data_IF_250297432969
#
_entry.id   IF_250297432969
#
_cell.length_a   1.000
_cell.length_b   1.000
_cell.length_c   1.000
_cell.angle_alpha   90.00
_cell.angle_beta   90.00
_cell.angle_gamma   90.00
#
_symmetry.space_group_name_H-M   'P 1'
#
loop_
_entity.id
_entity.type
_entity.pdbx_description
1 polymer ?
#
# COMPACT_ATOMS: atom_id res chain seq x y z
N UNK A 1 13.64 2.84 -5.72
CA UNK A 1 12.56 3.50 -5.24
C UNK A 1 13.55 5.09 -4.92
N UNK A 2 13.48 5.81 -5.29
CA UNK A 2 13.77 7.55 -4.82
C UNK A 2 13.26 7.72 -3.57
N UNK A 3 14.38 8.03 -2.20
CA UNK A 3 13.64 8.39 -1.09
C UNK A 3 13.16 9.35 -1.00
N UNK A 4 13.75 10.65 -1.54
CA UNK A 4 12.88 11.92 -1.54
C UNK A 4 11.05 12.18 -2.09
N UNK A 5 11.13 11.30 -2.66
CA UNK A 5 9.88 10.94 -3.74
C UNK A 5 8.80 10.49 -2.32
N UNK A 6 9.42 9.39 -2.26
CA UNK A 6 8.78 8.38 -1.01
C UNK A 6 8.31 9.41 0.29
N UNK A 7 9.35 10.30 0.79
CA UNK A 7 9.43 11.26 1.40
C UNK A 7 8.29 12.03 1.96
N UNK A 8 8.44 12.68 0.08
CA UNK A 8 7.09 13.41 -0.13
C UNK A 8 5.73 12.95 -0.14
N UNK A 9 5.54 11.92 -0.90
CA UNK A 9 4.27 10.94 -0.78
C UNK A 9 3.95 10.62 0.58
N UNK A 10 4.59 10.20 1.17
CA UNK A 10 4.34 9.61 3.06
C UNK A 10 3.69 11.22 3.65
N UNK A 11 4.48 12.03 4.08
CA UNK A 11 4.45 13.31 4.06
C UNK A 11 3.17 14.21 3.70
N UNK A 12 2.38 13.93 2.68
CA UNK A 12 1.23 14.66 2.00
C UNK A 12 0.01 13.69 2.61
N UNK A 13 0.39 12.56 2.87
CA UNK A 13 -0.50 11.56 3.17
C UNK A 13 -0.73 10.94 4.80
N UNK A 14 0.26 11.50 5.71
CA UNK A 14 0.85 11.39 6.79
C UNK A 14 1.33 9.93 7.30
N UNK A 15 1.89 9.49 6.26
CA UNK A 15 1.99 7.67 6.45
C UNK A 15 3.04 7.66 7.19
N UNK A 16 3.45 6.62 7.52
CA UNK A 16 4.76 5.88 8.25
C UNK A 16 6.07 6.42 7.28
N UNK A 17 7.11 6.50 7.40
CA UNK A 17 8.22 6.94 6.89
C UNK A 17 9.31 5.87 7.52
N UNK A 18 10.16 5.03 6.59
CA UNK A 18 11.05 4.02 6.98
C UNK A 18 12.50 4.91 7.64
N UNK A 19 12.72 4.91 8.86
CA UNK A 19 14.01 5.96 9.38
C UNK A 19 15.22 6.23 8.62
N UNK A 20 15.72 5.15 7.65
CA UNK A 20 16.88 5.10 6.67
C UNK A 20 16.25 5.95 5.31
N UNK A 21 15.33 6.06 5.23
CA UNK A 21 14.56 7.04 3.96
C UNK A 21 15.31 8.57 3.80
N UNK A 22 14.94 8.95 5.40
CA UNK A 22 15.19 10.44 5.45
C UNK A 22 17.30 10.45 5.31
N UNK A 23 17.88 9.56 6.13
CA UNK A 23 18.96 9.46 5.71
C UNK A 23 19.95 9.16 4.24
N UNK A 24 19.19 8.75 3.30
CA UNK A 24 19.14 8.27 1.86
C UNK A 24 19.15 9.29 1.21
N UNK A 25 17.88 10.06 1.46
CA UNK A 25 17.71 11.03 0.64
C UNK A 25 19.06 12.44 0.16
N UNK A 26 19.28 12.62 -0.54
CA UNK A 26 20.01 13.13 -1.91
C UNK A 26 19.77 14.69 -2.27
N UNK A 27 20.42 15.82 -1.60
CA UNK A 27 20.17 16.95 -2.19
C UNK A 27 21.18 17.83 -3.00
N UNK A 28 20.84 18.63 -4.45
CA UNK A 28 22.15 18.69 -4.66
C UNK A 28 22.37 20.04 -3.81
N UNK A 29 23.94 19.80 -3.78
CA UNK A 29 24.84 20.92 -3.14
C UNK A 29 24.41 22.53 -3.01
N UNK A 30 23.96 22.98 -3.98
CA UNK A 30 23.90 24.61 -4.53
C UNK A 30 22.20 25.00 -4.49
N UNK A 31 21.63 23.87 -3.59
CA UNK A 31 20.24 24.17 -4.00
C UNK A 31 19.82 25.53 -3.26
N UNK A 32 19.14 26.24 -3.28
CA UNK A 32 18.43 27.26 -2.65
C UNK A 32 16.63 27.31 -2.46
N UNK A 33 16.23 26.32 -3.17
CA UNK A 33 14.66 26.52 -3.15
C UNK A 33 14.31 25.01 -3.94
N UNK A 34 12.78 24.68 -3.56
CA UNK A 34 12.90 23.61 -4.46
C UNK A 34 11.27 23.68 -4.54
N UNK A 35 10.65 23.11 -5.50
CA UNK A 35 9.08 23.20 -5.99
C UNK A 35 9.15 21.41 -5.75
N UNK A 36 7.51 21.11 -5.53
CA UNK A 36 6.91 19.84 -5.64
C UNK A 36 5.81 20.09 -6.60
N UNK A 37 5.98 19.36 -7.41
CA UNK A 37 4.30 19.51 -8.77
C UNK A 37 3.81 18.06 -9.10
N UNK A 38 2.90 18.26 -9.01
CA UNK A 38 1.78 17.13 -9.11
C UNK A 38 1.02 17.14 -10.57
N UNK A 39 1.68 15.75 -11.11
CA UNK A 39 0.82 15.53 -12.20
C UNK A 39 -0.19 14.83 -12.47
N UNK A 40 -1.32 14.98 -12.83
CA UNK A 40 -2.35 13.68 -12.88
C UNK A 40 -1.34 12.76 -14.54
N UNK A 41 -1.59 11.26 -14.35
CA UNK A 41 -1.51 10.76 -15.54
C UNK A 41 -2.19 10.79 -17.05
N UNK A 42 -3.38 11.68 -16.88
CA UNK A 42 -4.46 12.02 -18.06
C UNK A 42 -5.16 13.37 -17.26
N UNK A 43 -4.88 14.35 -18.51
CA UNK A 43 -5.65 15.26 -18.29
C UNK A 43 -7.61 15.42 -17.79
N UNK A 44 -7.68 16.05 -17.04
CA UNK A 44 -9.27 16.05 -16.76
C UNK A 44 -9.92 16.88 -17.69
N UNK A 45 -11.03 16.74 -18.47
CA UNK A 45 -11.89 17.62 -18.92
C UNK A 45 -10.92 19.01 -19.75
N UNK A 46 -11.34 20.05 -19.87
CA UNK A 46 -11.19 21.12 -21.23
C UNK A 46 -9.77 21.82 -20.46
N UNK A 47 -8.79 21.60 -19.53
CA UNK A 47 -7.64 21.94 -18.89
C UNK A 47 -6.84 21.45 -19.65
N UNK A 48 -5.95 21.93 -20.38
CA UNK A 48 -4.59 22.07 -20.90
C UNK A 48 -3.33 20.93 -20.49
N UNK A 49 -3.82 21.59 -18.96
CA UNK A 49 -2.50 21.16 -18.12
C UNK A 49 -2.81 19.92 -17.21
N UNK A 50 -2.00 19.01 -17.17
CA UNK A 50 -1.75 17.64 -16.27
C UNK A 50 -1.54 18.23 -15.12
N UNK A 51 -0.85 19.54 -14.34
CA UNK A 51 -0.78 19.89 -13.12
C UNK A 51 -1.80 19.88 -12.17
N UNK A 52 -2.22 18.97 -11.68
CA UNK A 52 -2.76 19.18 -9.97
C UNK A 52 -2.80 19.79 -9.17
N UNK A 53 -1.43 20.17 -9.13
CA UNK A 53 -0.87 21.09 -7.68
C UNK A 53 0.59 21.16 -8.35
N UNK A 54 0.96 22.35 -7.80
CA UNK A 54 3.06 23.12 -7.63
C UNK A 54 3.03 24.23 -6.61
N UNK A 55 3.68 23.97 -5.70
CA UNK A 55 4.04 24.64 -4.15
C UNK A 55 5.84 24.40 -4.15
N UNK A 56 6.06 25.78 -4.17
CA UNK A 56 7.28 25.74 -3.73
C UNK A 56 7.65 26.82 -2.72
N UNK A 57 9.42 26.64 -2.42
CA UNK A 57 9.92 27.75 -1.27
C UNK A 57 11.52 27.55 -1.71
N UNK A 58 11.88 28.86 -1.89
CA UNK A 58 13.09 29.27 -2.07
C UNK A 58 13.92 30.71 -0.93
N UNK A 59 15.05 30.64 -0.41
CA UNK A 59 15.44 31.50 -0.33
C UNK A 59 16.71 32.18 -0.78
N UNK A 60 17.34 33.46 -0.76
CA UNK A 60 18.18 34.09 -0.83
C UNK A 60 19.62 33.31 -0.83
N UNK A 61 19.40 32.27 -0.53
CA UNK A 61 20.90 31.81 -0.24
C UNK A 61 20.95 30.59 -0.04
N UNK A 62 21.87 29.49 -0.16
CA UNK A 62 21.91 28.17 0.15
C UNK A 62 21.01 27.60 1.03
N UNK A 63 20.50 27.06 0.79
CA UNK A 63 19.48 26.00 1.96
C UNK A 63 20.40 24.53 2.50
N UNK A 64 20.36 24.08 3.82
CA UNK A 64 20.60 22.89 4.35
C UNK A 64 19.81 21.97 4.36
N UNK A 65 20.11 20.66 4.05
CA UNK A 65 19.78 19.33 4.18
C UNK A 65 18.63 19.30 4.88
N UNK A 66 18.70 19.29 5.98
CA UNK A 66 17.63 20.10 7.19
C UNK A 66 16.73 20.84 7.20
N UNK A 67 16.69 21.71 6.20
CA UNK A 67 16.22 22.99 6.11
C UNK A 67 15.33 22.29 4.62
N UNK A 68 15.58 21.89 4.14
CA UNK A 68 14.76 21.29 2.98
C UNK A 68 13.80 20.23 3.50
N UNK A 69 14.53 19.60 3.93
CA UNK A 69 13.62 18.04 4.59
C UNK A 69 12.37 18.41 5.56
N UNK A 70 12.76 19.71 6.77
CA UNK A 70 11.88 20.31 7.28
C UNK A 70 10.72 20.96 6.59
N UNK A 71 10.92 21.11 5.71
CA UNK A 71 9.80 22.24 4.76
C UNK A 71 8.85 21.15 3.86
N UNK A 72 9.56 19.92 2.87
CA UNK A 72 8.76 19.06 2.73
C UNK A 72 7.00 18.97 2.98
N UNK A 73 7.06 18.27 4.39
CA UNK A 73 5.47 18.08 4.47
C UNK A 73 4.44 18.70 4.53
N UNK A 74 4.63 19.84 4.71
CA UNK A 74 4.04 21.43 4.70
C UNK A 74 3.71 21.41 3.18
N UNK A 75 4.98 21.44 2.10
CA UNK A 75 4.87 22.04 0.45
C UNK A 75 4.37 20.45 -0.18
N UNK A 76 4.63 19.44 0.17
CA UNK A 76 4.01 18.37 0.01
C UNK A 76 2.35 18.50 -0.17
N UNK A 77 1.80 18.53 1.24
CA UNK A 77 0.40 18.70 1.24
C UNK A 77 -0.21 19.86 0.47
N UNK A 78 0.61 20.95 0.13
CA UNK A 78 -0.17 21.85 -0.16
C UNK A 78 -0.45 21.79 -1.13
N UNK A 79 0.95 21.01 -2.18
CA UNK A 79 0.68 20.60 -3.31
C UNK A 79 -0.72 19.60 -3.93
N UNK A 80 -0.29 18.81 -2.91
CA UNK A 80 -1.78 17.73 -2.85
C UNK A 80 -3.27 18.26 -3.05
N UNK A 81 -3.61 18.78 -1.88
CA UNK A 81 -4.47 19.28 -1.44
C UNK A 81 -5.40 20.29 -1.60
N UNK A 82 -4.26 21.59 -0.64
CA UNK A 82 -4.84 23.02 -1.17
C UNK A 82 -4.36 23.92 -2.23
N UNK A 83 -3.83 23.27 -3.61
CA UNK A 83 -3.59 24.09 -4.47
C UNK A 83 -4.58 24.44 -5.18
N UNK A 84 -5.06 25.68 -5.29
CA UNK A 84 -6.29 26.06 -6.29
C UNK A 84 -6.39 25.26 -7.18
N UNK A 85 -5.64 24.44 -8.25
CA UNK A 85 -6.04 23.73 -9.27
C UNK A 85 -6.14 22.27 -8.89
N UNK A 86 -6.00 22.04 -7.89
CA UNK A 86 -6.31 21.02 -7.47
C UNK A 86 -7.97 20.74 -6.87
N UNK A 87 -8.38 21.63 -6.58
CA UNK A 87 -10.18 22.00 -6.58
C UNK A 87 -10.71 21.72 -7.86
N UNK A 88 -10.14 21.97 -8.89
CA UNK A 88 -11.11 21.60 -9.97
C UNK A 88 -10.97 20.07 -10.44
N UNK A 89 -10.58 19.30 -9.66
CA UNK A 89 -10.57 17.99 -10.21
C UNK A 89 -11.26 17.27 -9.42
N UNK A 90 -12.58 16.32 -9.85
CA UNK A 90 -13.05 16.11 -9.07
C UNK A 90 -13.12 14.51 -8.55
N UNK A 91 -11.90 13.88 -9.41
CA UNK A 91 -11.94 12.78 -9.30
C UNK A 91 -10.52 12.91 -8.27
N UNK A 92 -10.04 11.97 -6.74
CA UNK A 92 -9.70 12.25 -6.05
C UNK A 92 -7.94 12.26 -6.29
N UNK A 93 -7.07 12.47 -5.94
CA UNK A 93 -5.70 12.34 -6.08
C UNK A 93 -5.14 10.88 -6.12
N UNK A 94 -5.77 10.26 -5.17
CA UNK A 94 -5.32 9.03 -4.62
C UNK A 94 -6.08 7.73 -5.68
N UNK A 95 -6.69 8.41 -7.24
CA UNK A 95 -7.80 7.50 -7.43
C UNK A 95 -6.52 7.11 -8.89
N UNK A 96 -5.45 8.48 -8.99
CA UNK A 96 -4.80 8.26 -10.22
C UNK A 96 -3.10 7.56 -9.47
N UNK A 97 -3.02 6.58 -9.69
CA UNK A 97 -2.04 5.97 -8.78
C UNK A 97 -0.80 6.15 -9.19
N UNK A 98 -1.00 6.50 -11.28
CA UNK A 98 0.14 6.55 -12.42
C UNK A 98 0.82 8.13 -12.18
N UNK A 99 0.05 9.03 -11.55
CA UNK A 99 0.16 10.65 -11.22
C UNK A 99 1.55 10.95 -10.89
N UNK A 100 2.21 11.51 -11.55
CA UNK A 100 3.65 12.01 -11.41
C UNK A 100 4.17 12.84 -10.51
N UNK A 101 5.04 12.68 -9.38
CA UNK A 101 5.45 13.84 -8.71
C UNK A 101 6.68 14.06 -9.00
N UNK A 102 7.14 15.09 -9.28
CA UNK A 102 7.99 16.14 -9.43
C UNK A 102 8.82 16.64 -8.09
N UNK A 103 10.03 16.81 -7.96
CA UNK A 103 10.55 17.58 -7.17
C UNK A 103 11.81 18.32 -8.05
N UNK A 104 11.61 19.66 -7.95
CA UNK A 104 12.58 20.51 -8.67
C UNK A 104 13.24 21.47 -7.76
N UNK A 105 14.62 20.82 -7.77
CA UNK A 105 15.79 21.83 -6.91
C UNK A 105 16.05 22.96 -7.67
N UNK A 106 15.96 24.43 -7.35
CA UNK A 106 16.10 25.33 -7.45
C UNK A 106 18.00 25.45 -7.60
N UNK A 107 19.13 25.73 -8.18
CA UNK A 107 20.40 25.91 -7.98
C UNK A 107 21.14 27.26 -8.60
N UNK A 108 21.72 27.27 -7.17
CA UNK A 108 22.78 28.98 -7.50
C UNK A 108 24.02 28.07 -8.46
N UNK A 109 24.54 28.99 -9.01
CA UNK A 109 24.34 30.61 -8.93
C UNK A 109 23.77 31.07 -9.44
N UNK A 110 22.73 32.11 -9.00
CA UNK A 110 21.61 33.07 -10.08
C UNK A 110 22.42 34.18 -10.93
N UNK A 111 21.89 33.97 -11.99
CA UNK A 111 22.43 34.88 -13.53
C UNK A 111 21.50 35.83 -13.64
N UNK A 112 22.26 36.89 -13.48
CA UNK A 112 21.59 38.21 -14.01
C UNK A 112 21.18 38.06 -15.15
N UNK A 113 19.71 38.54 -15.96
CA UNK A 113 19.23 38.89 -17.02
C UNK A 113 18.68 40.15 -17.28
N UNK A 114 20.33 40.99 -18.19
CA UNK A 114 19.97 42.37 -18.74
C UNK A 114 19.10 42.25 -19.91
N UNK A 115 17.75 43.34 -19.33
CA UNK A 115 16.93 43.68 -20.41
C UNK A 115 17.12 43.93 -21.67
N UNK A 116 18.10 43.49 -22.13
CA UNK A 116 18.37 43.46 -23.59
C UNK A 116 18.56 42.18 -24.55
N UNK A 117 18.61 40.98 -23.70
CA UNK A 117 18.82 39.93 -23.63
C UNK A 117 17.54 39.34 -24.77
N UNK A 118 17.28 39.40 -25.95
CA UNK A 118 16.21 38.53 -26.62
C UNK A 118 15.95 37.47 -26.85
N UNK A 119 16.73 36.36 -26.20
CA UNK A 119 16.72 34.63 -25.83
C UNK A 119 16.81 34.17 -24.76
N UNK A 120 16.10 34.14 -23.80
CA UNK A 120 15.61 33.74 -22.41
C UNK A 120 15.27 32.06 -22.74
N UNK A 121 16.30 31.25 -22.99
CA UNK A 121 15.26 30.17 -22.97
C UNK A 121 15.03 29.08 -21.60
N UNK A 122 13.59 29.19 -21.69
CA UNK A 122 12.67 28.25 -20.69
C UNK A 122 12.30 27.09 -20.92
N UNK A 123 13.49 26.52 -21.86
CA UNK A 123 13.64 24.76 -21.64
C UNK A 123 14.59 24.53 -20.29
N UNK A 124 15.73 25.28 -20.34
CA UNK A 124 16.68 24.87 -19.76
C UNK A 124 16.76 25.53 -18.40
N UNK A 125 16.11 27.10 -18.39
CA UNK A 125 16.31 27.53 -16.91
C UNK A 125 14.93 28.23 -16.23
N UNK A 126 15.05 28.42 -15.23
CA UNK A 126 13.85 28.50 -14.54
C UNK A 126 13.90 30.54 -14.63
N UNK A 127 12.62 31.50 -13.96
CA UNK A 127 13.38 32.63 -13.81
C UNK A 127 12.78 33.60 -12.68
N UNK A 128 13.49 34.00 -12.09
CA UNK A 128 13.17 34.59 -10.92
C UNK A 128 12.85 36.15 -11.05
N UNK A 129 11.77 37.18 -10.70
CA UNK A 129 11.96 38.69 -10.68
C UNK A 129 11.89 38.68 -8.81
N UNK A 130 13.13 39.48 -9.14
CA UNK A 130 12.77 40.58 -7.29
C UNK A 130 12.87 42.34 -8.16
N UNK A 131 12.35 42.63 -6.78
CA UNK A 131 11.87 43.59 -6.44
C UNK A 131 11.63 44.21 -5.32
N UNK A 132 11.55 45.28 -4.70
CA UNK A 132 11.34 45.50 -3.24
C UNK A 132 10.31 45.48 -2.37
N UNK A 133 8.93 45.48 -3.59
CA UNK A 133 8.16 44.73 -3.13
C UNK A 133 7.16 43.52 -3.38
N UNK A 134 8.30 42.83 -3.88
CA UNK A 134 7.91 41.59 -3.87
C UNK A 134 8.57 40.38 -5.23
N UNK A 135 8.59 39.60 -5.18
CA UNK A 135 9.28 38.56 -6.04
C UNK A 135 8.40 37.61 -6.11
N UNK A 136 9.10 36.45 -7.70
CA UNK A 136 7.87 35.87 -8.29
C UNK A 136 9.10 34.69 -8.83
N UNK A 137 8.93 33.52 -9.33
CA UNK A 137 9.35 32.60 -10.02
C UNK A 137 8.59 31.76 -10.89
N UNK A 138 8.75 31.35 -11.43
CA UNK A 138 8.60 30.31 -12.69
C UNK A 138 9.77 29.08 -12.57
N UNK A 139 9.67 27.57 -12.94
CA UNK A 139 10.27 26.50 -13.35
C UNK A 139 10.10 26.48 -14.87
N UNK A 140 11.59 25.97 -15.44
CA UNK A 140 12.01 25.52 -16.82
C UNK A 140 10.49 25.26 -17.35
N UNK A 141 10.35 25.35 -18.56
CA UNK A 141 9.72 24.70 -19.67
C UNK A 141 7.68 24.69 -18.88
N UNK A 142 7.82 26.21 -18.04
CA UNK A 142 6.27 26.38 -17.48
C UNK A 142 5.81 27.20 -19.18
N UNK A 143 6.45 27.83 -19.41
CA UNK A 143 5.97 28.42 -20.77
C UNK A 143 6.20 27.80 -22.43
N UNK A 144 4.78 27.72 -23.14
CA UNK A 144 5.25 27.62 -24.68
C UNK A 144 5.56 28.50 -25.17
N UNK A 145 5.78 29.78 -24.88
CA UNK A 145 6.48 31.09 -25.46
C UNK A 145 7.56 31.40 -25.26
N UNK A 146 8.68 31.37 -26.04
CA UNK A 146 10.23 32.00 -26.26
C UNK A 146 9.41 33.90 -25.91
N UNK A 147 8.52 34.18 -25.75
CA UNK A 147 8.81 35.66 -26.08
C UNK A 147 9.18 36.24 -25.01
N UNK A 148 10.06 36.45 -24.51
CA UNK A 148 10.85 37.30 -23.33
C UNK A 148 9.51 38.74 -23.09
N UNK A 149 8.92 39.43 -23.91
CA UNK A 149 8.25 40.20 -23.28
C UNK A 149 7.06 39.93 -22.75
N UNK A 150 6.25 38.24 -23.15
CA UNK A 150 5.34 37.56 -22.21
C UNK A 150 5.70 37.42 -21.17
N UNK A 151 6.79 36.24 -21.27
CA UNK A 151 7.07 35.59 -19.98
C UNK A 151 7.57 36.95 -18.79
N UNK A 152 7.75 38.09 -19.46
CA UNK A 152 8.40 38.80 -18.23
C UNK A 152 7.59 39.82 -17.53
N UNK A 153 6.33 39.96 -18.66
CA UNK A 153 4.85 40.67 -18.21
C UNK A 153 4.22 39.59 -17.10
N UNK A 154 4.07 38.54 -17.67
CA UNK A 154 3.76 37.23 -16.72
C UNK A 154 3.96 37.24 -15.39
N UNK A 155 5.31 36.77 -15.01
CA UNK A 155 6.11 37.22 -13.78
C UNK A 155 6.35 38.08 -13.56
N UNK A 156 6.33 39.41 -13.76
CA UNK A 156 5.79 40.30 -13.49
C UNK A 156 4.57 40.57 -12.17
N UNK A 157 3.59 40.56 -12.98
CA UNK A 157 2.35 40.08 -12.95
C UNK A 157 1.48 39.05 -11.48
N UNK A 158 2.51 37.99 -11.83
CA UNK A 158 2.43 37.45 -10.64
C UNK A 158 3.01 37.17 -9.43
N UNK A 159 4.28 38.12 -9.24
CA UNK A 159 5.17 38.76 -8.37
C UNK A 159 4.07 40.11 -7.55
N UNK A 160 3.27 40.85 -8.78
CA UNK A 160 2.57 41.84 -7.92
C UNK A 160 3.32 43.11 -8.27
N UNK A 161 4.64 42.49 -9.07
CA UNK A 161 5.24 44.60 -9.14
C UNK A 161 5.10 44.99 -10.14
N UNK A 162 5.74 46.32 -10.60
CA UNK A 162 5.22 46.60 -11.92
C UNK A 162 6.84 46.65 -12.15
N UNK A 163 8.04 46.85 -11.84
CA UNK A 163 8.74 46.57 -12.07
C UNK A 163 10.07 45.37 -11.09
N UNK A 164 11.39 45.38 -11.55
CA UNK A 164 12.04 44.19 -11.12
C UNK A 164 13.31 43.76 -11.63
N UNK A 165 14.13 43.27 -10.88
CA UNK A 165 15.40 42.47 -11.44
C UNK A 165 15.03 41.31 -12.22
N UNK A 166 15.73 40.38 -12.92
CA UNK A 166 15.49 39.25 -13.44
C UNK A 166 16.74 38.27 -13.17
N UNK A 167 16.23 37.14 -13.06
CA UNK A 167 17.61 36.47 -12.63
C UNK A 167 17.02 34.97 -13.16
N UNK A 168 18.03 34.02 -14.02
CA UNK A 168 17.73 32.42 -14.51
C UNK A 168 18.78 31.83 -13.29
N UNK A 169 18.04 30.84 -13.19
CA UNK A 169 19.18 29.49 -12.64
C UNK A 169 18.38 27.86 -12.99
N UNK A 170 19.06 27.25 -13.02
CA UNK A 170 19.45 26.06 -13.39
C UNK A 170 18.33 25.44 -11.99
N UNK A 171 17.88 23.83 -12.73
CA UNK A 171 17.06 22.72 -12.07
C UNK A 171 17.65 21.65 -11.60
N UNK A 172 17.51 20.57 -10.80
CA UNK A 172 18.11 19.61 -10.60
C UNK A 172 16.34 18.89 -10.33
N UNK A 173 16.13 17.91 -11.39
CA UNK A 173 14.50 16.73 -11.31
C UNK A 173 14.83 16.04 -11.02
N UNK A 174 13.87 15.44 -9.86
CA UNK A 174 13.49 14.09 -9.16
C UNK A 174 12.16 13.74 -9.65
N UNK A 175 11.73 12.52 -9.99
CA UNK A 175 10.47 12.52 -10.46
C UNK A 175 10.51 10.79 -9.84
N UNK A 176 8.60 10.84 -10.05
CA UNK A 176 8.21 9.51 -9.50
C UNK A 176 6.73 9.54 -9.59
N UNK A 177 6.17 8.06 -9.11
CA UNK A 177 4.95 8.17 -9.51
C UNK A 177 3.72 7.72 -7.80
N UNK A 178 3.10 8.18 -7.61
CA UNK A 178 2.45 7.85 -6.43
C UNK A 178 2.06 6.71 -5.98
N UNK A 179 2.39 5.75 -6.76
CA UNK A 179 1.71 4.14 -6.32
C UNK A 179 3.44 3.79 -5.93
N UNK A 180 4.43 4.45 -5.49
CA UNK A 180 5.83 4.69 -5.10
C UNK A 180 5.49 4.14 -3.71
N UNK A 181 4.38 4.15 -3.39
CA UNK A 181 3.86 3.75 -1.34
C UNK A 181 3.39 2.11 -1.46
N UNK A 182 3.54 1.77 -3.14
CA UNK A 182 3.06 0.33 -3.18
C UNK A 182 4.34 -0.05 -3.76
N UNK A 183 5.51 0.19 -4.16
CA UNK A 183 6.74 -0.18 -4.20
C UNK A 183 7.26 -1.61 -3.47
N UNK A 184 7.67 -2.45 -3.85
CA UNK A 184 8.27 -3.84 -3.12
C UNK A 184 8.89 -3.51 -1.70
N UNK A 185 9.80 -2.61 -2.49
CA UNK A 185 10.92 -2.35 -1.21
C UNK A 185 10.25 -1.41 0.48
N UNK A 186 8.96 -0.84 -0.10
CA UNK A 186 7.90 -0.58 0.66
C UNK A 186 7.40 -1.38 1.66
N UNK A 187 7.07 -2.35 0.50
CA UNK A 187 5.93 -3.24 1.40
C UNK A 187 6.66 -4.49 1.96
N UNK A 188 7.86 -4.81 1.75
CA UNK A 188 8.64 -5.49 2.22
C UNK A 188 9.26 -4.95 3.94
N UNK A 189 9.82 -3.22 3.59
CA UNK A 189 9.63 -2.36 5.03
C UNK A 189 8.59 -3.29 5.95
N UNK A 190 7.14 -2.59 5.48
CA UNK A 190 5.74 -2.70 6.40
C UNK A 190 5.73 -4.68 6.80
N UNK A 191 6.15 -5.37 6.02
CA UNK A 191 6.53 -6.54 6.57
C UNK A 191 7.78 -6.99 8.26
N UNK A 192 8.42 -6.67 7.53
CA UNK A 192 9.98 -6.33 8.25
C UNK A 192 9.38 -5.88 9.56
N UNK A 193 9.07 -4.81 10.00
CA UNK A 193 8.84 -4.14 10.88
C UNK A 193 7.46 -5.07 11.76
N UNK A 194 6.78 -5.73 11.29
CA UNK A 194 5.84 -6.92 11.95
C UNK A 194 6.33 -8.00 12.51
N UNK A 195 7.39 -8.11 11.68
CA UNK A 195 8.22 -9.62 11.71
C UNK A 195 9.17 -9.04 13.42
N UNK A 196 9.67 -7.77 13.35
CA UNK A 196 10.21 -7.36 14.20
C UNK A 196 9.65 -7.47 15.43
N UNK A 197 7.89 -6.87 15.57
CA UNK A 197 7.02 -7.05 17.12
C UNK A 197 7.05 -8.24 17.24
N UNK A 198 7.35 -9.48 16.44
CA UNK A 198 6.52 -10.39 16.87
C UNK A 198 7.88 -11.25 16.73
N UNK A 199 9.18 -10.90 16.68
CA UNK A 199 10.95 -11.34 17.36
C UNK A 199 10.86 -10.92 18.85
N UNK A 200 9.57 -9.49 19.44
CA UNK A 200 10.23 -9.26 20.27
C UNK A 200 9.30 -9.50 21.50
N UNK A 201 7.96 -9.70 20.97
CA UNK A 201 6.43 -9.83 21.87
C UNK A 201 6.26 -11.07 21.90
N UNK A 202 6.80 -12.79 21.08
CA UNK A 202 6.28 -13.87 20.92
C UNK A 202 6.79 -14.03 22.27
N UNK A 203 5.83 -14.45 23.18
CA UNK A 203 6.81 -15.39 24.39
C UNK A 203 6.34 -16.81 24.70
N UNK A 204 5.65 -17.29 25.56
CA UNK A 204 5.52 -18.31 25.33
C UNK A 204 4.47 -18.91 24.64
N UNK A 205 3.20 -18.56 23.93
CA UNK A 205 2.07 -18.46 23.08
C UNK A 205 2.48 -17.19 22.11
N UNK A 206 2.04 -17.45 20.97
CA UNK A 206 1.56 -16.01 19.70
C UNK A 206 0.76 -15.06 20.76
N UNK A 207 1.33 -14.05 20.03
CA UNK A 207 0.28 -12.85 20.65
C UNK A 207 -0.94 -12.39 19.89
N UNK A 208 -2.06 -11.97 20.90
CA UNK A 208 -3.48 -12.25 20.24
C UNK A 208 -3.64 -11.27 19.73
N UNK A 209 -3.58 -9.76 21.01
CA UNK A 209 -3.26 -8.69 20.66
C UNK A 209 -2.80 -7.56 21.40
N UNK A 210 -2.63 -6.22 20.90
CA UNK A 210 -2.34 -5.20 21.56
C UNK A 210 -3.29 -4.43 22.41
N UNK A 211 -3.64 -3.82 23.94
CA UNK A 211 -4.22 -2.90 24.17
C UNK A 211 -3.68 -2.13 25.38
N UNK A 212 -3.66 -0.82 24.85
CA UNK A 212 -3.03 -0.27 26.07
C UNK A 212 -1.54 -0.04 25.67
N UNK A 213 -0.80 -0.35 24.93
CA UNK A 213 0.46 -0.86 24.90
C UNK A 213 0.60 -2.00 25.26
N UNK A 214 -0.32 -2.94 26.12
CA UNK A 214 0.23 -3.83 26.33
C UNK A 214 -0.10 -5.11 25.34
N UNK A 215 0.35 -6.30 25.54
CA UNK A 215 0.54 -7.46 24.40
C UNK A 215 -0.26 -8.63 25.07
N UNK A 216 -0.99 -8.82 24.81
CA UNK A 216 -1.73 -9.54 25.18
C UNK A 216 -1.73 -11.07 24.58
N UNK A 217 -1.64 -12.26 25.83
CA UNK A 217 -1.64 -13.55 25.25
C UNK A 217 -2.85 -13.96 25.48
N UNK A 218 -3.50 -14.75 24.30
CA UNK A 218 -5.10 -15.68 24.67
C UNK A 218 -4.80 -17.01 23.65
N UNK A 219 -4.18 -18.25 24.62
CA UNK A 219 -4.20 -19.23 23.90
C UNK A 219 -5.57 -19.82 23.65
N UNK A 220 -6.66 -19.46 24.41
CA UNK A 220 -7.91 -19.82 23.73
C UNK A 220 -8.80 -19.72 22.26
N UNK A 221 -7.94 -18.63 21.98
CA UNK A 221 -8.43 -18.25 20.63
C UNK A 221 -8.13 -19.20 19.76
N UNK A 222 -8.42 -20.15 19.39
CA UNK A 222 -7.66 -20.94 18.21
C UNK A 222 -7.60 -20.61 16.84
N UNK A 223 -8.67 -20.10 16.47
CA UNK A 223 -8.71 -19.66 15.27
C UNK A 223 -7.96 -18.69 14.92
N UNK A 224 -7.83 -17.59 15.61
CA UNK A 224 -7.12 -16.81 15.02
C UNK A 224 -5.38 -16.55 15.49
N UNK A 225 -4.98 -17.98 16.32
CA UNK A 225 -3.78 -17.92 16.72
C UNK A 225 -2.99 -18.86 15.74
N UNK A 226 -4.21 -20.04 15.11
CA UNK A 226 -3.90 -20.74 13.97
C UNK A 226 -3.36 -19.93 12.59
N UNK A 227 -4.32 -19.11 12.63
CA UNK A 227 -4.05 -18.24 11.60
C UNK A 227 -2.89 -17.44 11.22
N UNK A 228 -2.38 -16.71 12.97
CA UNK A 228 -1.36 -16.08 12.80
C UNK A 228 -0.18 -16.71 12.61
N UNK A 229 -0.35 -18.06 13.41
CA UNK A 229 0.83 -18.99 12.99
C UNK A 229 1.07 -19.59 11.22
N UNK A 230 0.22 -19.43 10.73
CA UNK A 230 0.19 -20.20 8.91
C UNK A 230 0.57 -18.87 8.58
N UNK A 231 0.10 -17.65 8.59
CA UNK A 231 0.88 -16.30 8.41
C UNK A 231 1.80 -15.82 8.29
N UNK A 232 2.80 -16.11 9.60
CA UNK A 232 3.83 -16.14 9.59
C UNK A 232 4.88 -16.80 8.79
N UNK A 233 4.34 -18.07 8.68
CA UNK A 233 5.61 -18.94 8.04
C UNK A 233 5.66 -18.70 6.21
N UNK A 234 4.72 -17.57 6.19
CA UNK A 234 5.29 -17.31 4.57
C UNK A 234 6.19 -16.13 4.55
N UNK A 235 6.77 -15.83 5.77
CA UNK A 235 7.41 -14.52 5.88
C UNK A 235 8.90 -15.28 6.59
N UNK A 236 10.23 -14.55 5.97
CA UNK A 236 11.70 -14.72 6.13
C UNK A 236 11.66 -15.10 7.88
N UNK A 237 10.97 -15.57 8.75
CA UNK A 237 11.08 -16.02 10.24
C UNK A 237 12.95 -16.23 10.52
N UNK A 238 13.13 -15.72 11.50
CA UNK A 238 14.17 -16.15 12.31
C UNK A 238 14.19 -17.58 12.79
N UNK A 239 15.20 -18.31 12.96
CA UNK A 239 15.06 -19.46 13.31
C UNK A 239 14.40 -19.72 15.13
N UNK A 240 14.91 -18.61 15.78
CA UNK A 240 14.10 -18.35 17.36
C UNK A 240 12.63 -18.72 16.83
N UNK A 241 12.26 -17.48 16.06
CA UNK A 241 10.82 -17.75 15.80
C UNK A 241 9.81 -18.46 15.53
N UNK A 242 10.87 -18.90 14.28
CA UNK A 242 10.10 -20.64 14.06
C UNK A 242 10.29 -21.54 15.19
N UNK A 243 11.28 -22.20 15.76
CA UNK A 243 11.14 -22.58 16.90
C UNK A 243 9.80 -22.45 17.91
N UNK A 244 9.68 -21.07 17.96
CA UNK A 244 8.62 -20.89 18.49
C UNK A 244 7.46 -21.50 18.29
N UNK A 245 7.01 -20.74 17.01
CA UNK A 245 5.80 -21.38 16.14
C UNK A 245 5.71 -22.95 16.14
N UNK A 246 6.85 -23.86 15.86
CA UNK A 246 6.66 -25.03 15.83
C UNK A 246 6.50 -25.73 16.98
N UNK A 247 6.43 -25.29 18.41
CA UNK A 247 6.19 -24.98 19.65
C UNK A 247 4.70 -25.46 19.81
N UNK A 248 4.15 -24.24 19.39
CA UNK A 248 2.77 -23.69 19.32
C UNK A 248 1.87 -24.74 18.56
N UNK A 249 2.24 -25.21 16.88
CA UNK A 249 1.44 -25.72 16.54
C UNK A 249 1.52 -27.33 16.63
N UNK A 250 2.48 -28.13 17.52
CA UNK A 250 2.66 -28.86 18.47
C UNK A 250 1.11 -28.73 19.48
N UNK A 251 1.35 -27.78 20.29
CA UNK A 251 0.35 -27.60 21.57
C UNK A 251 -1.12 -27.78 20.77
N UNK A 252 -1.35 -27.07 19.43
CA UNK A 252 -2.52 -26.61 19.16
C UNK A 252 -3.01 -28.13 18.18
N UNK A 253 -1.66 -28.85 17.77
CA UNK A 253 -2.23 -30.45 17.08
C UNK A 253 -2.62 -31.46 17.80
N UNK A 254 -1.95 -31.19 19.58
CA UNK A 254 -2.16 -32.64 20.52
C UNK A 254 -3.96 -31.68 20.48
N UNK A 255 -4.29 -31.03 20.85
CA UNK A 255 -5.88 -30.73 21.01
C UNK A 255 -6.66 -30.48 20.07
N UNK A 256 -6.53 -31.07 18.63
CA UNK A 256 -7.54 -30.74 17.83
C UNK A 256 -8.81 -31.34 18.30
N UNK A 257 -8.50 -32.77 18.98
CA UNK A 257 -10.06 -33.28 18.54
C UNK A 257 -10.40 -32.89 19.64
N UNK A 258 -10.12 -32.48 20.76
CA UNK A 258 -11.11 -31.25 21.18
C UNK A 258 -11.54 -30.17 21.24
N UNK A 259 -11.31 -29.57 20.15
CA UNK A 259 -12.03 -28.19 19.57
C UNK A 259 -12.93 -28.98 18.59
N UNK A 260 -13.99 -28.42 19.04
CA UNK A 260 -14.95 -28.19 17.37
C UNK A 260 -15.06 -27.20 16.66
N UNK A 261 -13.63 -27.12 16.45
CA UNK A 261 -13.56 -25.60 15.35
C UNK A 261 -12.55 -26.16 14.30
N UNK A 262 -13.57 -26.00 13.39
CA UNK A 262 -13.10 -26.61 11.70
C UNK A 262 -12.07 -25.58 11.33
N UNK A 263 -12.59 -24.64 11.52
CA UNK A 263 -11.65 -23.01 10.98
C UNK A 263 -10.53 -23.40 11.63
N UNK A 264 -10.24 -23.35 12.59
CA UNK A 264 -8.91 -23.74 13.36
C UNK A 264 -7.68 -24.74 13.50
N UNK A 265 -8.96 -26.14 12.56
CA UNK A 265 -8.58 -26.77 11.96
C UNK A 265 -7.95 -26.85 10.62
N UNK A 266 -8.51 -26.33 10.17
CA UNK A 266 -8.15 -25.37 8.62
C UNK A 266 -6.38 -24.85 8.68
N UNK A 267 -6.43 -23.82 9.90
CA UNK A 267 -4.93 -23.16 9.26
C UNK A 267 -4.28 -23.92 9.94
N UNK A 268 -4.50 -24.88 10.93
CA UNK A 268 -3.47 -25.82 11.77
C UNK A 268 -2.86 -26.56 10.81
N UNK A 269 -3.48 -27.15 9.50
CA UNK A 269 -3.25 -28.02 8.67
C UNK A 269 -2.44 -27.76 7.60
N UNK A 270 -2.51 -26.26 7.17
CA UNK A 270 -1.34 -25.61 6.42
C UNK A 270 -0.20 -25.03 7.12
N UNK A 271 -0.49 -24.79 8.58
CA UNK A 271 0.85 -24.56 9.28
C UNK A 271 1.38 -25.68 9.71
N UNK A 272 1.20 -27.24 9.50
CA UNK A 272 1.89 -28.21 9.92
C UNK A 272 2.61 -28.35 8.61
N UNK A 273 1.54 -28.62 7.33
CA UNK A 273 2.28 -28.45 6.25
C UNK A 273 3.68 -27.74 5.50
N UNK A 274 3.38 -26.43 6.10
CA UNK A 274 4.36 -25.37 6.05
C UNK A 274 5.45 -25.85 6.61
N UNK A 275 5.91 -26.04 8.05
CA UNK A 275 7.28 -26.47 9.18
C UNK A 275 7.90 -27.95 8.41
N UNK A 276 7.79 -28.25 7.38
CA UNK A 276 8.43 -29.38 6.33
C UNK A 276 8.36 -30.92 7.30
N UNK A 277 7.06 -31.02 7.80
CA UNK A 277 6.85 -32.35 8.48
C UNK A 277 6.52 -33.39 7.33
N UNK A 278 7.19 -34.82 7.52
CA UNK A 278 6.37 -35.96 6.52
C UNK A 278 4.61 -35.79 6.95
N UNK A 279 3.94 -36.10 6.04
CA UNK A 279 2.69 -36.10 6.94
C UNK A 279 2.67 -36.85 7.84
N UNK A 280 1.93 -36.22 9.33
CA UNK A 280 2.15 -37.14 10.24
C UNK A 280 0.77 -38.13 10.10
N UNK A 281 0.40 -38.82 10.92
CA UNK A 281 -0.66 -39.58 11.05
C UNK A 281 -1.73 -38.35 11.18
N UNK A 282 -1.21 -37.06 12.24
CA UNK A 282 -2.35 -36.64 12.78
C UNK A 282 -2.35 -35.83 11.77
N UNK A 283 -1.77 -34.99 10.82
CA UNK A 283 -2.36 -34.37 9.73
C UNK A 283 -3.49 -34.98 9.06
N UNK A 284 -2.99 -36.05 8.54
CA UNK A 284 -3.66 -36.80 7.91
C UNK A 284 -5.29 -36.86 8.94
N UNK A 285 -4.99 -37.34 10.05
CA UNK A 285 -6.85 -37.86 10.83
C UNK A 285 -7.33 -36.22 10.67
N UNK A 286 -6.67 -35.14 10.58
CA UNK A 286 -7.27 -33.81 10.49
C UNK A 286 -7.85 -33.55 9.36
N UNK A 287 -7.31 -34.06 8.15
CA UNK A 287 -7.58 -33.86 7.07
C UNK A 287 -9.09 -34.53 6.68
N UNK A 288 -8.66 -35.79 6.65
CA UNK A 288 -9.94 -36.37 7.21
C UNK A 288 -11.45 -35.95 7.71
N UNK A 289 -11.10 -35.65 8.69
CA UNK A 289 -12.00 -35.08 9.94
C UNK A 289 -12.79 -33.76 9.00
N UNK A 290 -11.73 -32.99 8.52
CA UNK A 290 -12.06 -31.70 7.53
C UNK A 290 -13.27 -32.33 6.48
N UNK A 291 -12.84 -33.07 6.15
CA UNK A 291 -13.38 -33.56 4.34
C UNK A 291 -14.34 -34.06 4.85
N UNK A 292 -14.94 -34.83 5.83
CA UNK A 292 -15.55 -35.38 6.05
C UNK A 292 -16.97 -34.78 6.83
N UNK A 293 -16.52 -33.63 6.98
CA UNK A 293 -17.30 -32.69 8.11
C UNK A 293 -17.61 -30.89 6.77
N UNK A 294 -17.22 -31.05 5.68
CA UNK A 294 -17.39 -30.06 4.78
C UNK A 294 -18.26 -29.69 3.98
N UNK A 295 -20.03 -30.89 4.76
CA UNK A 295 -21.15 -30.20 3.78
C UNK A 295 -22.10 -29.88 5.31
N UNK A 296 -21.49 -29.80 6.49
CA UNK A 296 -21.94 -29.45 7.92
C UNK A 296 -21.20 -27.93 8.14
N UNK A 297 -20.33 -27.38 7.01
CA UNK A 297 -19.70 -26.72 7.99
C UNK A 297 -20.42 -25.06 7.26
N UNK A 298 -20.81 -24.04 8.46
CA UNK A 298 -21.42 -22.84 8.69
C UNK A 298 -20.91 -21.82 9.70
N UNK A 299 -20.29 -20.51 9.26
CA UNK A 299 -20.89 -20.32 8.01
C UNK A 299 -19.89 -20.55 7.06
N UNK A 300 -20.43 -20.12 6.03
CA UNK A 300 -19.76 -20.36 4.47
C UNK A 300 -18.26 -19.54 4.13
N UNK A 301 -17.93 -18.50 5.13
CA UNK A 301 -16.81 -17.69 4.99
C UNK A 301 -15.67 -19.07 5.60
N UNK A 302 -16.16 -19.95 6.83
CA UNK A 302 -15.33 -20.79 7.28
C UNK A 302 -15.15 -22.04 6.54
N UNK A 303 -15.99 -22.26 5.27
CA UNK A 303 -16.28 -23.57 4.21
C UNK A 303 -14.86 -22.74 3.09
N UNK A 304 -14.60 -21.81 2.84
CA UNK A 304 -13.47 -20.95 1.88
C UNK A 304 -12.36 -21.59 2.96
N UNK A 305 -11.94 -21.01 3.70
CA UNK A 305 -10.98 -21.39 4.48
C UNK A 305 -10.41 -23.14 4.20
N UNK A 306 -11.28 -23.58 4.74
CA UNK A 306 -11.37 -25.09 4.74
C UNK A 306 -10.51 -25.98 3.36
N UNK A 307 -11.47 -24.92 2.17
CA UNK A 307 -11.09 -25.51 1.16
C UNK A 307 -9.64 -25.41 0.86
N UNK A 308 -9.08 -23.98 0.96
CA UNK A 308 -7.75 -23.64 0.86
C UNK A 308 -7.04 -24.42 1.00
N UNK A 309 -7.41 -24.95 2.71
CA UNK A 309 -6.38 -26.11 3.55
C UNK A 309 -6.28 -27.65 2.68
N UNK A 310 -7.40 -27.82 2.37
CA UNK A 310 -7.56 -28.76 1.86
C UNK A 310 -7.20 -29.03 0.50
N UNK A 311 -7.01 -27.94 -0.50
CA UNK A 311 -6.60 -27.89 -1.40
C UNK A 311 -4.98 -27.90 -1.53
N UNK A 312 -3.99 -27.44 -0.77
CA UNK A 312 -3.03 -26.98 -0.28
C UNK A 312 -2.24 -28.63 0.18
N UNK A 313 -3.28 -29.17 1.18
CA UNK A 313 -2.27 -30.60 2.34
C UNK A 313 -2.79 -31.53 1.71
N UNK A 314 -4.05 -31.87 1.34
CA UNK A 314 -4.85 -32.80 0.61
C UNK A 314 -4.49 -33.31 -0.26
N UNK A 315 -3.48 -34.23 -1.13
CA UNK A 315 -3.26 -34.60 -2.41
C UNK A 315 -4.15 -35.25 -3.09
N UNK A 316 -5.43 -36.34 -2.01
CA UNK A 316 -6.49 -37.02 -2.34
C UNK A 316 -7.76 -35.98 -2.78
N UNK A 317 -7.69 -34.99 -2.48
CA UNK A 317 -8.72 -33.94 -2.67
C UNK A 317 -8.69 -33.78 -4.38
N UNK A 318 -7.41 -33.37 -5.13
CA UNK A 318 -7.46 -33.08 -6.38
C UNK A 318 -7.27 -34.61 -7.07
N UNK A 319 -7.56 -35.54 -6.90
CA UNK A 319 -7.52 -36.93 -7.42
C UNK A 319 -9.49 -36.94 -7.55
N UNK A 320 -10.34 -36.11 -7.05
CA UNK A 320 -11.71 -36.19 -7.15
C UNK A 320 -12.51 -35.88 -8.28
N UNK A 321 -12.77 -36.88 -9.56
CA UNK A 321 -12.97 -36.19 -10.42
C UNK A 321 -14.16 -35.31 -10.69
N UNK A 322 -14.99 -35.04 -9.67
CA UNK A 322 -15.80 -33.94 -9.07
C UNK A 322 -15.43 -32.96 -8.69
N UNK A 323 -14.03 -32.84 -7.80
CA UNK A 323 -13.72 -31.63 -7.12
C UNK A 323 -14.37 -30.29 -7.80
N UNK A 324 -13.64 -30.65 -9.20
CA UNK A 324 -13.86 -29.14 -10.18
C UNK A 324 -15.58 -28.67 -10.00
N UNK A 325 -16.35 -29.75 -10.69
CA UNK A 325 -17.90 -29.62 -10.22
C UNK A 325 -18.31 -29.10 -8.90
N UNK A 326 -17.68 -29.77 -8.06
CA UNK A 326 -18.49 -29.49 -6.79
C UNK A 326 -18.43 -27.78 -6.54
N UNK A 327 -16.82 -27.62 -6.56
CA UNK A 327 -16.54 -25.98 -6.40
C UNK A 327 -17.31 -25.16 -6.98
N UNK A 328 -17.13 -25.79 -8.36
CA UNK A 328 -17.99 -24.65 -9.31
C UNK A 328 -19.55 -24.25 -8.45
N UNK A 329 -20.40 -25.13 -8.37
CA UNK A 329 -21.60 -25.18 -7.88
C UNK A 329 -21.50 -24.87 -6.56
N UNK A 330 -20.69 -24.92 -5.52
CA UNK A 330 -20.32 -24.61 -3.88
C UNK A 330 -19.91 -22.75 -4.39
N UNK A 331 -19.34 -22.03 -5.82
CA UNK A 331 -18.97 -20.72 -6.18
C UNK A 331 -20.31 -20.26 -6.32
N UNK A 332 -21.54 -20.89 -7.21
CA UNK A 332 -22.34 -20.55 -7.37
C UNK A 332 -23.04 -20.18 -6.68
N UNK A 333 -23.40 -21.05 -5.16
CA UNK A 333 -23.88 -20.80 -4.19
C UNK A 333 -23.52 -19.65 -3.10
N UNK A 334 -22.32 -19.54 -2.91
CA UNK A 334 -21.49 -18.64 -2.43
C UNK A 334 -21.61 -17.20 -2.63
N UNK A 335 -22.36 -17.21 -4.15
CA UNK A 335 -22.52 -16.00 -5.15
C UNK A 335 -23.71 -15.14 -4.76
N UNK A 336 -24.11 -15.96 -4.65
CA UNK A 336 -25.74 -16.29 -3.73
C UNK A 336 -26.13 -15.43 -2.44
N UNK A 337 -25.12 -15.74 -2.03
CA UNK A 337 -25.37 -15.52 -0.13
C UNK A 337 -25.18 -13.44 -0.17
N UNK A 338 -25.10 -13.53 1.38
CA UNK A 338 -25.28 -12.06 1.94
C UNK A 338 -23.84 -11.45 1.20
N UNK A 339 -23.95 -9.57 1.12
CA UNK A 339 -22.90 -9.12 0.64
C UNK A 339 -21.88 -8.59 2.27
N UNK A 340 -21.31 -9.76 2.52
CA UNK A 340 -20.74 -9.40 3.39
C UNK A 340 -19.08 -9.65 3.04
N UNK A 341 -17.95 -8.79 3.29
CA UNK A 341 -16.76 -8.70 2.92
C UNK A 341 -16.09 -10.01 3.08
N UNK A 342 -16.16 -10.28 4.91
CA UNK A 342 -15.68 -11.79 5.26
C UNK A 342 -15.41 -13.05 4.01
N UNK A 343 -16.82 -13.19 3.56
CA UNK A 343 -17.39 -13.81 2.52
C UNK A 343 -16.53 -13.76 1.20
N UNK A 344 -16.46 -12.59 0.83
CA UNK A 344 -15.90 -11.93 -0.47
C UNK A 344 -14.47 -12.21 -0.25
N UNK A 345 -13.51 -11.64 0.67
CA UNK A 345 -12.35 -12.19 1.01
C UNK A 345 -11.70 -14.08 0.61
N UNK A 346 -13.01 -14.69 1.39
CA UNK A 346 -12.43 -16.16 1.48
C UNK A 346 -12.88 -16.30 -0.01
N UNK A 347 -13.71 -15.51 -0.76
CA UNK A 347 -13.94 -16.29 -2.16
C UNK A 347 -12.63 -16.04 -3.22
N UNK A 348 -11.80 -14.78 -2.94
CA UNK A 348 -11.00 -14.20 -3.63
C UNK A 348 -9.48 -14.62 -3.55
N UNK A 349 -9.55 -14.93 -1.96
CA UNK A 349 -8.39 -16.41 -1.66
C UNK A 349 -8.77 -17.60 -2.34
N UNK A 350 -9.76 -18.26 -2.31
CA UNK A 350 -9.79 -19.57 -2.77
C UNK A 350 -9.25 -19.62 -4.19
N UNK A 351 -10.38 -18.52 -4.82
CA UNK A 351 -10.04 -18.37 -6.40
C UNK A 351 -8.71 -18.02 -6.83
N UNK A 352 -7.62 -17.24 -6.51
CA UNK A 352 -6.58 -17.58 -5.95
C UNK A 352 -6.00 -18.60 -6.18
N UNK A 353 -6.44 -19.33 -5.30
CA UNK A 353 -5.65 -20.38 -5.00
C UNK A 353 -5.77 -21.82 -5.76
N UNK A 354 -6.81 -21.87 -6.65
CA UNK A 354 -7.68 -22.55 -7.73
C UNK A 354 -7.33 -22.36 -8.82
N UNK A 355 -6.54 -21.40 -9.19
CA UNK A 355 -6.32 -20.32 -10.39
C UNK A 355 -5.70 -20.88 -11.88
N UNK A 356 -4.51 -21.99 -11.46
CA UNK A 356 -3.69 -22.70 -11.52
C UNK A 356 -4.49 -23.56 -12.53
N UNK A 357 -5.28 -24.25 -11.52
CA UNK A 357 -6.19 -25.42 -12.14
C UNK A 357 -7.77 -25.38 -12.38
N UNK A 358 -8.32 -24.14 -11.90
CA UNK A 358 -9.80 -24.26 -12.81
C UNK A 358 -9.27 -22.74 -12.71
N UNK A 359 -10.15 -22.86 -14.41
CA UNK A 359 -10.21 -21.39 -14.94
C UNK A 359 -11.72 -20.75 -14.64
N UNK A 360 -12.12 -19.60 -13.32
CA UNK A 360 -12.99 -19.42 -12.58
C UNK A 360 -12.90 -17.92 -13.06
N UNK A 361 -12.49 -17.29 -14.26
CA UNK A 361 -12.82 -16.46 -14.64
C UNK A 361 -14.08 -15.35 -14.57
N UNK A 362 -15.01 -15.78 -14.63
CA UNK A 362 -16.21 -15.50 -14.47
C UNK A 362 -16.72 -14.98 -13.09
N UNK A 363 -16.31 -16.06 -12.29
CA UNK A 363 -16.48 -15.63 -10.66
C UNK A 363 -15.46 -14.79 -10.40
N UNK A 364 -14.49 -14.59 -10.56
CA UNK A 364 -13.55 -13.79 -10.65
C UNK A 364 -13.88 -12.01 -10.84
N UNK A 365 -13.96 -11.99 -11.89
CA UNK A 365 -14.73 -10.75 -12.54
C UNK A 365 -16.70 -10.60 -11.49
N UNK A 366 -17.21 -11.28 -11.75
CA UNK A 366 -18.39 -11.22 -10.71
C UNK A 366 -18.02 -10.77 -9.13
N UNK A 367 -16.89 -11.23 -8.73
CA UNK A 367 -16.55 -10.50 -7.32
C UNK A 367 -16.12 -9.45 -7.34
N UNK A 368 -14.93 -9.00 -8.30
CA UNK A 368 -14.45 -7.52 -8.52
C UNK A 368 -15.22 -6.65 -8.73
N UNK A 369 -16.64 -7.12 -9.50
CA UNK A 369 -17.62 -6.11 -9.79
C UNK A 369 -18.18 -5.63 -8.62
N UNK A 370 -18.95 -6.74 -7.54
CA UNK A 370 -19.38 -6.59 -6.33
C UNK A 370 -18.02 -5.62 -5.24
N UNK A 371 -16.81 -6.16 -5.37
CA UNK A 371 -15.79 -5.42 -4.49
C UNK A 371 -15.89 -4.00 -4.42
N UNK A 372 -15.70 -3.65 -5.93
CA UNK A 372 -15.48 -2.81 -6.55
C UNK A 372 -16.97 -1.34 -6.58
N UNK A 373 -17.99 -1.87 -6.40
CA UNK A 373 -18.93 -1.29 -6.10
C UNK A 373 -19.36 -1.08 -4.38
N UNK A 374 -17.88 -1.92 -3.41
CA UNK A 374 -18.58 -1.29 -2.47
C UNK A 374 -17.79 0.14 -2.13
N UNK A 375 -18.53 0.96 -1.47
CA UNK A 375 -18.38 1.98 -0.60
C UNK A 375 -16.83 2.26 0.68
N UNK A 376 -15.43 2.15 0.02
CA UNK A 376 -15.04 2.40 0.79
C UNK A 376 -14.41 3.80 1.67
N UNK A 377 -14.87 3.84 3.04
CA UNK A 377 -14.63 4.77 3.41
C UNK A 377 -13.10 4.98 4.52
N UNK A 378 -12.45 5.87 4.99
CA UNK A 378 -12.02 5.98 5.91
C UNK A 378 -12.46 5.45 7.22
N UNK A 379 -13.28 5.92 7.69
CA UNK A 379 -13.73 5.38 8.51
C UNK A 379 -14.54 4.39 9.17
N UNK A 380 -14.20 3.17 8.40
CA UNK A 380 -14.68 1.73 8.63
C UNK A 380 -13.89 1.15 8.96
N UNK A 381 -14.13 0.19 10.33
CA UNK A 381 -13.05 -0.12 10.94
C UNK A 381 -11.80 -1.01 9.88
N UNK A 382 -11.11 -0.92 10.99
CA UNK A 382 -9.62 -1.56 10.25
C UNK A 382 -9.76 -3.13 10.18
N UNK A 383 -10.30 -3.45 10.51
CA UNK A 383 -10.54 -4.85 10.01
C UNK A 383 -11.46 -4.96 8.86
N UNK A 384 -12.42 -4.77 8.63
CA UNK A 384 -12.92 -4.36 7.17
C UNK A 384 -11.89 -4.59 6.18
N UNK A 385 -11.28 -2.83 5.98
CA UNK A 385 -10.27 -2.64 5.33
C UNK A 385 -9.21 -3.59 5.23
N UNK A 386 -8.72 -4.26 6.25
CA UNK A 386 -7.98 -5.20 5.78
C UNK A 386 -7.83 -6.42 5.22
N UNK A 387 -9.42 -7.56 5.85
CA UNK A 387 -9.81 -7.79 4.31
C UNK A 387 -10.56 -7.66 2.94
N UNK A 388 -10.88 -6.04 2.65
CA UNK A 388 -11.23 -5.94 1.62
C UNK A 388 -10.00 -5.72 1.02
N UNK A 389 -8.70 -5.00 1.67
CA UNK A 389 -7.71 -5.08 1.03
C UNK A 389 -6.91 -6.89 0.93
N UNK A 390 -6.92 -7.74 1.32
CA UNK A 390 -6.67 -8.94 0.93
C UNK A 390 -7.22 -9.71 0.07
N UNK A 391 -8.87 -9.58 0.16
CA UNK A 391 -9.55 -9.88 -1.42
C UNK A 391 -9.56 -8.84 -2.66
N UNK A 392 -8.96 -7.73 -2.57
CA UNK A 392 -8.49 -6.85 -3.63
C UNK A 392 -7.20 -7.80 -4.10
N UNK A 393 -6.14 -7.50 -3.40
CA UNK A 393 -4.75 -8.16 -3.67
C UNK A 393 -4.84 -9.83 -4.09
N UNK A 394 -5.81 -10.35 -3.65
CA UNK A 394 -5.78 -12.28 -4.36
C UNK A 394 -6.20 -11.59 -6.19
N UNK A 395 -7.58 -11.15 -5.74
CA UNK A 395 -8.15 -11.01 -7.35
C UNK A 395 -7.42 -9.86 -8.42
N UNK A 396 -6.29 -9.14 -7.91
CA UNK A 396 -5.69 -8.35 -8.44
C UNK A 396 -4.19 -9.18 -9.12
N UNK A 397 -4.05 -10.65 -8.11
CA UNK A 397 -2.93 -11.48 -8.76
C UNK A 397 -3.72 -12.23 -9.64
N UNK A 398 -4.89 -12.23 -9.85
CA UNK A 398 -5.51 -13.47 -10.95
C UNK A 398 -6.14 -12.72 -12.27
N UNK A 399 -6.24 -11.48 -11.70
CA UNK A 399 -7.04 -10.78 -13.47
C UNK A 399 -5.99 -9.63 -13.76
N UNK A 400 -4.81 -9.07 -12.65
CA UNK A 400 -3.77 -7.86 -13.16
C UNK A 400 -4.88 -6.35 -12.83
N UNK A 401 -4.10 -5.60 -14.09
CA UNK A 401 -5.32 -4.31 -14.47
C UNK A 401 -5.44 -3.13 -13.31
N UNK A 402 -6.20 -2.53 -14.16
CA UNK A 402 -6.54 -1.48 -13.58
C UNK A 402 -7.29 -1.04 -11.89
N UNK A 403 -6.97 -2.09 -10.98
CA UNK A 403 -7.55 -2.10 -9.43
C UNK A 403 -6.33 -1.45 -8.51
N UNK A 404 -5.41 -0.58 -8.97
CA UNK A 404 -4.85 -0.49 -8.38
C UNK A 404 -4.66 0.82 -7.43
N UNK A 405 -5.45 1.31 -7.85
CA UNK A 405 -6.34 2.55 -7.63
C UNK A 405 -7.19 2.43 -6.06
N UNK A 406 -7.87 1.37 -6.30
CA UNK A 406 -8.99 0.85 -5.10
C UNK A 406 -7.75 0.12 -4.04
N UNK A 407 -6.59 -0.36 -4.58
CA UNK A 407 -5.48 -1.15 -3.63
C UNK A 407 -4.69 0.38 -3.00
N UNK A 408 -4.37 1.46 -3.40
CA UNK A 408 -4.03 2.40 -3.04
C UNK A 408 -4.43 3.10 -1.51
N UNK A 409 -6.15 3.02 -2.33
CA UNK A 409 -7.10 4.14 -1.32
C UNK A 409 -6.69 3.37 -0.24
N UNK A 410 -7.64 2.32 -0.02
CA UNK A 410 -7.31 1.35 1.51
C UNK A 410 -6.12 1.21 1.65
N UNK A 411 -4.89 0.75 1.12
CA UNK A 411 -3.50 0.62 1.56
C UNK A 411 -3.42 1.91 2.34
N UNK A 412 -3.73 3.16 2.01
CA UNK A 412 -3.21 4.64 2.95
C UNK A 412 -3.94 4.69 4.12
N UNK A 413 -5.27 3.96 3.65
CA UNK A 413 -5.99 4.01 4.91
C UNK A 413 -5.69 3.19 6.21
N UNK A 414 -5.12 1.82 5.76
CA UNK A 414 -4.44 1.00 6.57
C UNK A 414 -2.77 1.67 7.01
N UNK A 415 -2.07 2.37 6.44
CA UNK A 415 -1.15 2.57 6.80
C UNK A 415 -0.93 3.97 7.97
N UNK A 416 -2.57 4.73 7.72
CA UNK A 416 -2.52 5.67 8.51
C UNK A 416 -2.47 5.28 10.28
N UNK A 417 -3.14 3.77 10.30
CA UNK A 417 -3.33 3.12 11.17
C UNK A 417 -2.16 2.27 11.76
N UNK A 418 -0.95 2.42 10.99
CA UNK A 418 0.35 1.57 11.33
C UNK A 418 0.95 2.07 12.74
N UNK A 419 1.38 1.29 13.38
CA UNK A 419 2.09 1.81 14.50
C UNK A 419 3.06 0.56 14.90
N UNK A 420 4.32 0.46 15.25
CA UNK A 420 5.35 -0.29 15.65
C UNK A 420 5.03 -1.52 15.29
N UNK A 421 4.40 -1.96 13.71
CA UNK A 421 4.11 -2.82 12.90
C UNK A 421 3.31 -4.32 13.11
N UNK A 422 2.21 -2.71 13.23
CA UNK A 422 0.55 -3.17 13.43
C UNK A 422 0.01 -2.53 13.28
N UNK A 423 -1.47 -2.80 12.69
CA UNK A 423 -2.28 -2.20 12.63
C UNK A 423 -3.44 -1.81 13.43
N UNK A 424 -3.74 -0.77 13.69
CA UNK A 424 -4.43 -0.12 15.15
C UNK A 424 -6.19 -0.09 14.98
N UNK A 425 -6.94 -0.07 15.54
CA UNK A 425 -8.58 -0.11 15.75
C UNK A 425 -8.20 1.94 16.33
N UNK A 426 -9.34 2.45 15.94
CA UNK A 426 -9.41 4.03 16.07
C UNK A 426 -9.58 3.86 17.86
N UNK A 427 -9.90 2.89 18.47
CA UNK A 427 -9.69 2.82 19.87
C UNK A 427 -8.43 2.18 20.09
N UNK A 428 -7.40 2.49 19.54
CA UNK A 428 -5.60 1.44 20.10
C UNK A 428 -5.82 0.73 20.70
N UNK A 429 -6.35 -0.19 20.18
CA UNK A 429 -6.14 -1.94 20.11
C UNK A 429 -6.04 -2.58 18.66
N UNK A 430 -4.34 -3.45 18.60
CA UNK A 430 -4.59 -4.30 17.43
C UNK A 430 -5.11 -5.71 17.61
N UNK A 431 -5.38 -5.72 16.91
CA UNK A 431 -5.55 -7.75 16.67
C UNK A 431 -4.15 -7.89 15.95
N UNK A 432 -3.89 -9.31 16.62
CA UNK A 432 -2.35 -9.89 15.67
C UNK A 432 -2.99 -10.19 13.72
N UNK A 433 -3.72 -10.94 14.10
CA UNK A 433 -4.36 -11.62 12.89
C UNK A 433 -4.95 -10.75 11.73
N UNK A 434 -5.39 -9.49 12.20
CA UNK A 434 -6.25 -8.48 10.89
C UNK A 434 -4.39 -7.60 10.54
N UNK A 435 -3.61 -7.51 11.43
CA UNK A 435 -2.10 -7.53 10.58
C UNK A 435 -1.96 -8.48 9.37
N UNK A 436 -2.25 -10.12 10.00
CA UNK A 436 -2.06 -11.10 8.99
C UNK A 436 -2.59 -10.56 8.00
N UNK A 437 -4.03 -10.54 8.15
CA UNK A 437 -4.52 -10.07 6.56
C UNK A 437 -4.14 -9.19 5.53
N UNK A 438 -3.56 -8.28 5.89
CA UNK A 438 -2.91 -7.34 5.20
C UNK A 438 -1.56 -7.54 5.13
N UNK A 439 -0.62 -8.22 5.76
CA UNK A 439 0.30 -9.64 5.02
C UNK A 439 0.38 -10.32 4.24
N UNK A 440 -0.63 -10.97 4.50
CA UNK A 440 -0.89 -11.92 3.30
C UNK A 440 -1.49 -11.53 1.50
N UNK A 441 -2.23 -10.34 1.59
CA UNK A 441 -2.36 -9.71 0.58
C UNK A 441 -0.54 -9.37 -0.04
N UNK A 442 0.38 -8.93 1.03
CA UNK A 442 1.09 -8.47 0.46
C UNK A 442 2.11 -9.66 -0.07
N UNK A 443 1.89 -10.71 0.47
CA UNK A 443 2.55 -11.75 -0.61
C UNK A 443 2.08 -12.01 -1.57
N UNK A 444 1.04 -11.95 -2.11
CA UNK A 444 0.06 -11.63 -3.55
C UNK A 444 1.55 -11.07 -4.42
N UNK A 445 2.22 -9.83 -4.31
CA UNK A 445 2.96 -9.06 -4.84
C UNK A 445 4.04 -9.92 -5.44
N UNK A 446 4.69 -10.91 -4.40
CA UNK A 446 6.06 -11.44 -4.20
C UNK A 446 5.66 -12.80 -5.15
N UNK A 447 4.15 -13.29 -5.05
CA UNK A 447 3.98 -14.42 -6.19
C UNK A 447 3.90 -13.55 -7.74
N UNK A 448 3.58 -12.54 -7.78
CA UNK A 448 3.12 -11.98 -9.06
C UNK A 448 4.70 -11.66 -9.75
N UNK A 449 5.61 -11.10 -9.12
CA UNK A 449 6.96 -10.85 -9.62
C UNK A 449 7.77 -12.27 -10.11
N UNK A 450 7.59 -13.51 -9.48
CA UNK A 450 7.87 -14.89 -9.80
C UNK A 450 7.30 -15.54 -11.27
N UNK A 451 6.29 -14.76 -12.04
CA UNK A 451 5.88 -14.88 -12.92
C UNK A 451 6.29 -13.76 -14.17
#
# INVERSE_FOLDING_TARGET
MDPIVLYTICSAYKLPIPEDTIKMIKIPLQTFGFFITVHRSQPLGEWPHDIHGCIGYWEDKRMSKAAIIGKIPGIAHSSFFTDSRAQYHVVPLIEDPDARIEISFMQLPLTPISGKRKKFDNEKYGLIVESDQGRGTYLPKVFQTKNWAEISASLLQKARVKTGKFFQYETSVVEGKLRTIFDREYLEWVAQEYLIFMEVNYGDFVPYMVEGGKVIIDNTENVRNCATLCELLELPISKNLEAKIRRDIRYYAAKWKNRNQQQANAFLIMAMAKIGGKVTQTLSDICDDLYKNLDSIEPQFQLGETLIALHQVCPRIKELAHWQKWMEKRLDGLMGGMDNIFEYNWQAKFLFEIRKDIPAKRHTEELLSRLIGMKITEDMETNYLAVYFEAMMSLWGILGGDMLANILLVWIFLLRRWKGGLFYFKNRTARIDITGHVINGLQVTKEKSKE
#
